data_IF_570367792532
#
_entry.id   IF_570367792532
#
_cell.length_a   1.000
_cell.length_b   1.000
_cell.length_c   1.000
_cell.angle_alpha   90.00
_cell.angle_beta   90.00
_cell.angle_gamma   90.00
#
_symmetry.space_group_name_H-M   'P 1'
#
loop_
_entity.id
_entity.type
_entity.pdbx_description
1 polymer ?
#
# COMPACT_ATOMS: atom_id res chain seq x y z
N UNK A 1 -8.54 26.75 -15.86
CA UNK A 1 -8.00 27.14 -14.78
C UNK A 1 -9.47 27.32 -13.65
N UNK A 2 -9.55 28.24 -13.98
CA UNK A 2 -11.38 28.75 -13.26
C UNK A 2 -12.10 27.59 -13.58
N UNK A 3 -12.49 27.12 -13.78
CA UNK A 3 -13.63 26.19 -14.58
C UNK A 3 -12.94 25.26 -13.58
N UNK A 4 -11.82 24.32 -13.70
CA UNK A 4 -10.88 23.47 -13.10
C UNK A 4 -11.17 23.63 -11.31
N UNK A 5 -11.14 25.06 -11.52
CA UNK A 5 -11.03 25.10 -9.50
C UNK A 5 -12.33 24.95 -8.82
N UNK A 6 -13.50 25.06 -10.33
CA UNK A 6 -14.87 24.88 -9.65
C UNK A 6 -15.44 23.71 -9.69
N UNK A 7 -14.81 22.89 -10.56
CA UNK A 7 -14.56 21.41 -10.29
C UNK A 7 -14.62 20.79 -9.36
N UNK A 8 -13.01 21.11 -8.65
CA UNK A 8 -12.56 20.31 -7.68
C UNK A 8 -13.29 21.24 -6.49
N UNK A 9 -13.78 22.27 -6.23
CA UNK A 9 -14.49 22.62 -5.06
C UNK A 9 -15.72 22.18 -5.35
N UNK A 10 -16.67 21.51 -6.27
CA UNK A 10 -17.64 20.92 -6.30
C UNK A 10 -18.10 19.95 -6.44
N UNK A 11 -16.27 19.09 -6.24
CA UNK A 11 -15.98 17.41 -6.13
C UNK A 11 -16.03 17.20 -4.94
N UNK A 12 -15.80 18.32 -3.44
CA UNK A 12 -15.25 18.06 -2.12
C UNK A 12 -16.14 16.98 -1.61
N UNK A 13 -15.84 15.80 -0.93
CA UNK A 13 -16.00 14.87 -0.40
C UNK A 13 -15.16 14.63 0.88
N UNK A 14 -15.15 13.24 1.69
CA UNK A 14 -14.65 12.77 2.64
C UNK A 14 -12.86 13.21 2.35
N UNK A 15 -12.48 13.54 1.21
CA UNK A 15 -11.39 14.15 1.04
C UNK A 15 -10.63 13.28 -0.54
N UNK A 16 -9.94 14.29 -0.40
CA UNK A 16 -9.02 13.72 -2.08
C UNK A 16 -7.26 13.20 -1.38
N UNK A 17 -7.09 11.99 -0.79
CA UNK A 17 -5.44 11.83 -0.28
C UNK A 17 -5.14 10.94 -0.80
N UNK A 18 -3.93 10.98 -0.86
CA UNK A 18 -2.64 9.42 -1.91
C UNK A 18 -3.30 8.34 -0.24
N UNK A 19 -2.71 7.28 -1.06
CA UNK A 19 -2.97 5.91 -0.22
C UNK A 19 -1.58 5.92 0.67
N UNK A 20 -1.69 5.46 1.97
CA UNK A 20 -0.98 4.92 2.52
C UNK A 20 -0.49 3.44 2.52
N UNK A 21 0.56 3.30 2.01
CA UNK A 21 1.34 1.47 2.17
C UNK A 21 1.15 1.14 3.46
N UNK A 22 1.62 1.80 4.59
CA UNK A 22 1.45 1.43 5.89
C UNK A 22 0.71 1.14 6.38
N UNK A 23 -0.41 2.08 6.56
CA UNK A 23 -2.40 1.58 7.06
C UNK A 23 -2.89 1.02 5.84
N UNK A 24 -2.35 0.84 4.96
CA UNK A 24 -3.03 -0.80 4.46
C UNK A 24 -2.30 -1.86 4.17
N UNK A 25 -0.91 -1.94 4.89
CA UNK A 25 -0.61 -2.79 5.40
C UNK A 25 -1.12 -3.57 6.57
N UNK A 26 -1.34 -2.29 7.73
CA UNK A 26 -2.16 -3.15 8.64
C UNK A 26 -3.40 -3.44 8.50
N UNK A 27 -4.50 -2.72 7.09
CA UNK A 27 -5.45 -3.42 7.14
C UNK A 27 -5.45 -4.33 6.76
N UNK A 28 -4.08 -5.26 5.79
CA UNK A 28 -4.31 -6.55 5.36
C UNK A 28 -3.73 -7.41 5.89
N UNK A 29 -3.16 -7.30 7.07
CA UNK A 29 -3.08 -8.03 8.11
C UNK A 29 -4.19 -8.37 8.84
N UNK A 30 -5.96 -8.01 8.86
CA UNK A 30 -6.52 -8.61 9.58
C UNK A 30 -6.98 -9.78 8.88
N UNK A 31 -7.32 -10.51 9.67
CA UNK A 31 -7.56 -12.27 9.41
C UNK A 31 -9.47 -12.12 9.41
N UNK A 32 -9.70 -13.30 8.63
CA UNK A 32 -11.44 -13.40 8.61
C UNK A 32 -11.83 -13.51 9.88
N UNK A 33 -13.01 -13.03 9.97
CA UNK A 33 -13.46 -13.21 11.37
C UNK A 33 -14.81 -14.23 11.36
N UNK A 34 -14.92 -14.76 10.03
CA UNK A 34 -15.66 -15.79 9.84
C UNK A 34 -15.48 -17.08 10.45
N UNK A 35 -14.12 -17.33 10.41
CA UNK A 35 -13.95 -18.81 10.97
C UNK A 35 -12.72 -19.43 9.89
N UNK A 36 -12.61 -18.74 8.59
CA UNK A 36 -11.97 -19.20 7.28
C UNK A 36 -10.70 -18.66 7.18
N UNK A 37 -10.00 -19.12 6.27
CA UNK A 37 -8.59 -18.93 6.36
C UNK A 37 -7.98 -17.60 5.51
N UNK A 38 -7.17 -16.77 5.39
CA UNK A 38 -7.12 -15.63 4.67
C UNK A 38 -7.43 -14.41 5.47
N UNK A 39 -6.92 -13.20 4.50
CA UNK A 39 -6.99 -11.50 4.89
C UNK A 39 -8.79 -11.35 5.17
N UNK A 40 -9.26 -10.67 5.84
CA UNK A 40 -10.69 -9.83 5.66
C UNK A 40 -10.80 -9.04 4.48
N UNK A 41 -9.75 -8.51 4.03
CA UNK A 41 -9.45 -7.34 3.26
C UNK A 41 -8.67 -8.25 2.21
N UNK A 42 -9.21 -9.04 1.05
CA UNK A 42 -7.61 -9.45 0.24
C UNK A 42 -8.03 -8.13 -1.15
N UNK A 43 -8.31 -7.18 -0.88
CA UNK A 43 -8.06 -5.42 -2.02
C UNK A 43 -7.17 -5.07 -1.22
N UNK A 44 -6.74 -4.85 -0.11
CA UNK A 44 -5.78 -4.33 0.99
C UNK A 44 -4.27 -5.26 0.49
N UNK A 45 -4.35 -6.76 0.85
CA UNK A 45 -3.27 -6.77 -0.12
C UNK A 45 -2.78 -7.30 -1.42
N UNK A 46 -3.97 -7.16 -2.62
CA UNK A 46 -3.72 -7.14 -3.97
C UNK A 46 -2.64 -5.59 -3.89
N UNK A 47 -3.30 -4.83 -3.18
CA UNK A 47 -3.05 -2.98 -3.69
C UNK A 47 -1.52 -3.10 -3.27
N UNK A 48 -1.15 -3.85 -1.92
CA UNK A 48 0.18 -4.07 -1.48
C UNK A 48 1.09 -4.75 -2.98
N UNK A 49 0.96 -5.63 -3.16
CA UNK A 49 1.59 -6.92 -4.25
C UNK A 49 1.31 -5.41 -5.77
N UNK A 50 0.57 -4.74 -6.16
CA UNK A 50 0.48 -3.78 -7.28
C UNK A 50 1.58 -2.68 -7.09
N UNK A 51 1.20 -2.30 -5.81
CA UNK A 51 2.25 -0.69 -5.78
C UNK A 51 3.30 -0.50 -4.97
N UNK A 52 3.95 -1.80 -5.31
CA UNK A 52 5.80 -1.99 -5.00
C UNK A 52 6.24 -1.09 -6.48
N UNK A 53 7.05 -0.13 -5.71
CA UNK A 53 7.89 0.39 -6.39
C UNK A 53 9.47 -0.31 -7.06
N UNK A 54 10.08 0.52 -8.03
CA UNK A 54 10.99 -0.58 -8.98
C UNK A 54 12.26 -1.05 -8.12
N UNK A 55 12.61 -0.29 -7.16
CA UNK A 55 13.40 -0.39 -5.74
C UNK A 55 12.83 -1.31 -4.87
N UNK A 56 12.18 -2.46 -5.25
CA UNK A 56 11.54 -2.93 -4.03
C UNK A 56 10.42 -2.40 -2.85
N UNK A 57 10.82 -1.09 -2.87
CA UNK A 57 10.37 -0.56 -1.11
C UNK A 57 8.68 0.09 -1.92
N UNK A 58 8.40 0.49 -0.42
CA UNK A 58 6.78 1.44 -0.66
C UNK A 58 6.92 2.68 0.20
N UNK A 59 6.04 3.55 -0.65
CA UNK A 59 6.14 4.63 0.25
C UNK A 59 5.88 5.74 -1.05
N UNK A 60 6.07 7.22 -0.98
CA UNK A 60 5.93 7.83 -1.96
C UNK A 60 6.94 7.84 -3.14
N UNK A 61 5.90 7.98 -4.35
CA UNK A 61 7.04 7.21 -5.57
C UNK A 61 8.03 8.81 -6.06
N UNK A 62 7.08 9.96 -5.62
CA UNK A 62 8.02 11.36 -6.33
C UNK A 62 8.95 12.08 -5.25
N UNK A 63 8.87 11.55 -3.95
CA UNK A 63 9.50 12.27 -2.84
C UNK A 63 10.33 10.68 -2.09
N UNK A 64 11.63 10.92 -2.08
CA UNK A 64 12.25 9.85 -0.87
C UNK A 64 12.83 10.20 -0.09
N UNK A 65 12.00 9.35 1.12
CA UNK A 65 12.06 9.90 2.62
C UNK A 65 13.04 8.46 3.40
N UNK A 66 14.30 8.42 3.51
CA UNK A 66 14.36 7.16 3.99
C UNK A 66 13.56 6.44 5.44
N UNK A 67 13.07 7.15 6.35
CA UNK A 67 11.77 7.01 7.05
C UNK A 67 10.49 6.38 6.53
N UNK A 68 10.03 7.30 5.50
CA UNK A 68 9.06 7.25 5.24
C UNK A 68 8.94 5.27 4.09
N UNK A 69 9.96 5.29 3.25
CA UNK A 69 10.25 4.23 2.98
C UNK A 69 10.52 2.87 3.72
N UNK A 70 11.43 3.18 4.83
CA UNK A 70 11.61 2.21 5.68
C UNK A 70 10.20 1.62 6.52
N UNK A 71 9.71 2.68 6.84
CA UNK A 71 8.26 2.03 7.81
C UNK A 71 7.46 1.44 6.94
N UNK A 72 7.11 2.28 5.68
CA UNK A 72 5.82 1.22 4.62
C UNK A 72 6.66 0.30 4.48
N UNK A 73 7.90 0.21 3.64
CA UNK A 73 8.16 -1.29 3.25
C UNK A 73 8.08 -2.51 4.24
N UNK A 74 8.37 -2.11 5.56
CA UNK A 74 9.15 -3.59 6.72
C UNK A 74 7.26 -4.00 6.94
N UNK A 75 6.26 -2.71 6.90
CA UNK A 75 4.47 -3.12 6.74
C UNK A 75 4.28 -4.22 5.85
N UNK A 76 4.70 -3.60 4.65
CA UNK A 76 3.91 -4.16 3.38
C UNK A 76 4.60 -5.60 3.66
N UNK A 77 5.87 -5.77 4.19
CA UNK A 77 6.83 -6.91 3.41
C UNK A 77 6.24 -8.10 4.82
N UNK A 78 6.07 -7.24 5.90
CA UNK A 78 5.17 -8.15 7.39
C UNK A 78 3.50 -8.85 6.94
N UNK A 79 2.99 -7.99 6.11
CA UNK A 79 1.46 -7.80 5.57
C UNK A 79 1.97 -9.54 4.31
N UNK A 80 2.42 -9.35 3.55
CA UNK A 80 2.94 -10.04 2.44
C UNK A 80 3.55 -11.43 3.27
N UNK A 81 4.10 -11.63 3.99
CA UNK A 81 4.93 -12.78 4.57
C UNK A 81 4.00 -13.24 5.08
N UNK A 82 2.93 -13.49 6.31
CA UNK A 82 1.76 -13.74 6.53
C UNK A 82 0.96 -13.97 6.04
N UNK A 83 0.38 -13.56 4.85
CA UNK A 83 -0.08 -14.56 3.41
C UNK A 83 0.24 -15.10 2.65
N UNK A 84 1.78 -15.54 2.65
CA UNK A 84 2.64 -16.16 2.08
C UNK A 84 2.60 -16.79 0.77
N UNK A 85 2.56 -14.62 0.26
CA UNK A 85 2.49 -14.21 -0.80
C UNK A 85 3.80 -14.10 -1.18
N UNK A 86 4.73 -14.71 -2.30
CA UNK A 86 5.86 -14.81 -2.68
C UNK A 86 6.23 -13.78 -3.14
N UNK A 87 7.38 -12.91 -2.04
CA UNK A 87 8.01 -11.84 -3.01
C UNK A 87 9.21 -12.33 -3.97
N UNK A 88 8.62 -12.91 -5.11
CA UNK A 88 9.83 -13.58 -5.80
C UNK A 88 10.63 -12.72 -6.76
N UNK A 89 10.04 -11.29 -6.88
CA UNK A 89 10.46 -10.24 -7.33
C UNK A 89 11.65 -9.27 -6.37
N UNK A 90 11.90 -9.95 -4.95
CA UNK A 90 12.56 -8.56 -4.04
C UNK A 90 14.47 -9.25 -3.94
N UNK A 91 14.53 -10.31 -4.47
CA UNK A 91 15.87 -10.78 -4.03
C UNK A 91 16.84 -10.30 -5.69
N UNK A 92 16.26 -10.27 -6.51
CA UNK A 92 16.96 -9.39 -7.57
C UNK A 92 17.30 -7.96 -7.70
N UNK A 93 17.08 -7.38 -6.55
CA UNK A 93 18.04 -6.25 -6.21
C UNK A 93 19.27 -6.11 -5.56
N UNK A 94 19.15 -7.00 -4.96
CA UNK A 94 20.74 -7.11 -3.89
C UNK A 94 22.09 -7.91 -4.73
N UNK A 95 21.78 -8.30 -5.66
CA UNK A 95 23.07 -9.14 -6.69
C UNK A 95 23.62 -7.76 -7.82
#
# INVERSE_FOLDING_TARGET
MIHDVKATLGAINDGEITISAYDTAWVALIEKQDGGSGPQFPSSVRWIVDNRLHDGSWGDAAMFSAHDRMINTLACVVALKLWGVHLEKAYDCWL
#
